data_IF_965550192678
#
_entry.id   IF_965550192678
#
_cell.length_a   1.000
_cell.length_b   1.000
_cell.length_c   1.000
_cell.angle_alpha   90.00
_cell.angle_beta   90.00
_cell.angle_gamma   90.00
#
_symmetry.space_group_name_H-M   'P 1'
#
loop_
_entity.id
_entity.type
_entity.pdbx_description
1 polymer ?
#
# COMPACT_ATOMS: atom_id res chain seq x y z
N UNK A 1 9.06 -8.29 -16.87
CA UNK A 1 8.66 -8.80 -15.15
C UNK A 1 8.70 -7.78 -14.47
N UNK A 2 8.98 -6.29 -14.29
CA UNK A 2 8.44 -5.27 -13.92
C UNK A 2 7.03 -4.72 -14.63
N UNK A 3 7.41 -4.43 -15.76
CA UNK A 3 6.06 -4.28 -16.46
C UNK A 3 5.04 -5.21 -15.81
N UNK A 4 4.74 -6.04 -15.46
CA UNK A 4 3.79 -6.89 -14.94
C UNK A 4 3.16 -6.44 -13.61
N UNK A 5 4.31 -6.18 -12.85
CA UNK A 5 4.26 -5.97 -11.36
C UNK A 5 3.85 -4.09 -10.95
N UNK A 6 4.42 -3.32 -12.14
CA UNK A 6 3.50 -1.79 -12.49
C UNK A 6 1.90 -1.89 -12.93
N UNK A 7 1.73 -2.73 -13.48
CA UNK A 7 0.33 -3.30 -14.01
C UNK A 7 -0.11 -3.84 -12.68
N UNK A 8 0.25 -4.73 -11.90
CA UNK A 8 -0.17 -5.65 -10.83
C UNK A 8 -0.60 -4.28 -9.49
N UNK A 9 0.50 -3.51 -9.92
CA UNK A 9 0.18 -2.51 -8.68
C UNK A 9 -1.03 -1.41 -9.05
N UNK A 10 -0.99 -0.80 -10.18
CA UNK A 10 -2.24 -0.49 -10.93
C UNK A 10 -3.93 -0.74 -10.65
N UNK A 11 -3.95 -2.31 -10.90
CA UNK A 11 -4.78 -3.16 -10.52
C UNK A 11 -5.10 -3.00 -9.06
N UNK A 12 -4.15 -3.30 -8.21
CA UNK A 12 -4.56 -2.93 -6.27
C UNK A 12 -4.75 -1.82 -6.62
N UNK A 13 -4.17 -0.82 -6.76
CA UNK A 13 -4.61 0.67 -6.40
C UNK A 13 -6.64 0.78 -6.86
N UNK A 14 -6.74 0.49 -7.81
CA UNK A 14 -7.82 0.37 -8.00
C UNK A 14 -8.72 -0.24 -7.23
N UNK A 15 -8.26 -1.53 -7.15
CA UNK A 15 -8.92 -2.51 -5.80
C UNK A 15 -9.22 -1.62 -4.60
N UNK A 16 -8.32 -0.81 -4.15
CA UNK A 16 -8.47 -0.41 -2.78
C UNK A 16 -9.14 0.79 -3.10
N UNK A 17 -9.71 1.53 -3.60
CA UNK A 17 -10.65 2.54 -3.68
C UNK A 17 -11.62 1.69 -4.42
N UNK A 18 -11.88 0.71 -4.47
CA UNK A 18 -13.70 -0.04 -4.90
C UNK A 18 -13.92 -0.60 -3.38
N UNK A 19 -13.08 -0.50 -2.41
CA UNK A 19 -12.88 -1.35 -1.22
C UNK A 19 -12.43 -0.80 0.13
N UNK A 20 -13.45 -1.15 1.32
CA UNK A 20 -12.96 -0.51 2.38
C UNK A 20 -12.95 -1.69 3.57
N UNK A 21 -12.50 -1.44 4.66
CA UNK A 21 -12.00 -1.93 5.77
C UNK A 21 -10.83 -2.96 5.71
N UNK A 22 -11.23 -4.53 6.55
CA UNK A 22 -10.05 -5.54 6.29
C UNK A 22 -9.98 -5.40 4.90
N UNK A 23 -10.80 -6.13 4.22
CA UNK A 23 -10.75 -6.07 2.54
C UNK A 23 -9.47 -4.86 2.37
N UNK A 24 -9.77 -3.91 2.43
CA UNK A 24 -8.76 -2.53 1.76
C UNK A 24 -7.45 -3.06 2.67
N UNK A 25 -7.45 -3.21 3.58
CA UNK A 25 -6.20 -3.35 4.48
C UNK A 25 -5.16 -4.85 3.86
N UNK A 26 -6.28 -5.56 3.47
CA UNK A 26 -4.94 -6.72 2.83
C UNK A 26 -4.76 -6.20 1.62
N UNK A 27 -5.45 -5.24 0.69
CA UNK A 27 -4.82 -5.71 -0.75
C UNK A 27 -3.76 -4.40 -0.44
N UNK A 28 -3.77 -3.36 0.93
CA UNK A 28 -2.58 -2.73 0.93
C UNK A 28 -1.07 -3.14 1.14
N UNK A 29 -1.70 -4.17 1.87
CA UNK A 29 -0.22 -5.24 1.99
C UNK A 29 0.18 -5.78 0.69
N UNK A 30 -0.77 -6.19 0.26
CA UNK A 30 -0.41 -7.05 -1.10
C UNK A 30 0.39 -5.80 -1.99
N UNK A 31 -0.13 -4.54 -1.97
CA UNK A 31 0.30 -3.41 -2.24
C UNK A 31 1.83 -3.27 -2.20
N UNK A 32 2.37 -3.14 -0.75
CA UNK A 32 3.49 -3.11 -0.28
C UNK A 32 4.49 -3.92 -0.45
N UNK A 33 3.89 -4.99 -0.66
CA UNK A 33 4.74 -6.35 -1.02
C UNK A 33 5.17 -6.81 -2.52
N UNK A 34 4.31 -6.18 -3.05
CA UNK A 34 4.05 -6.11 -4.75
C UNK A 34 5.52 -4.59 -5.38
N UNK A 35 5.41 -3.56 -4.25
CA UNK A 35 5.67 -2.78 -4.21
C UNK A 35 7.44 -2.74 -4.17
N UNK A 36 7.70 -3.59 -3.03
CA UNK A 36 9.30 -3.98 -2.93
C UNK A 36 9.73 -5.29 -3.48
N UNK A 37 8.80 -6.12 -4.01
CA UNK A 37 9.53 -6.77 -5.00
C UNK A 37 9.56 -5.99 -6.17
N UNK A 38 9.34 -5.05 -6.56
CA UNK A 38 9.35 -4.21 -7.89
C UNK A 38 10.26 -3.83 -7.79
N UNK A 39 10.68 -2.54 -6.48
CA UNK A 39 12.25 -2.46 -6.17
C UNK A 39 13.22 -2.90 -6.04
N UNK A 40 13.14 -4.30 -5.66
CA UNK A 40 13.70 -5.47 -5.64
C UNK A 40 14.83 -5.84 -6.57
N UNK A 41 13.53 -5.77 -8.19
CA UNK A 41 13.76 -5.93 -9.37
C UNK A 41 14.80 -4.60 -9.98
N UNK A 42 14.80 -3.72 -9.23
CA UNK A 42 15.35 -2.61 -9.93
C UNK A 42 14.53 -1.42 -10.57
N UNK A 43 13.32 -2.08 -10.81
CA UNK A 43 11.71 -1.20 -10.82
C UNK A 43 11.71 0.03 -9.82
N UNK A 44 10.38 1.41 -10.20
CA UNK A 44 10.43 2.05 -9.29
C UNK A 44 8.95 2.08 -9.34
N UNK A 45 8.40 1.96 -8.28
CA UNK A 45 6.69 2.06 -8.19
C UNK A 45 6.46 3.86 -8.31
N UNK A 46 5.45 3.62 -8.22
CA UNK A 46 4.12 5.00 -9.17
C UNK A 46 3.95 5.83 -7.81
N UNK A 47 4.22 7.20 -7.99
CA UNK A 47 4.23 8.23 -6.83
C UNK A 47 3.03 7.82 -6.00
N UNK A 48 2.14 7.76 -6.61
CA UNK A 48 0.64 7.43 -6.40
C UNK A 48 0.48 6.20 -5.32
N UNK A 49 1.52 5.31 -5.24
CA UNK A 49 1.39 3.58 -4.81
C UNK A 49 2.45 3.92 -3.62
N UNK A 50 3.67 4.71 -3.98
CA UNK A 50 4.17 5.57 -2.37
C UNK A 50 3.47 6.05 -2.06
N UNK A 51 2.55 7.04 -2.37
CA UNK A 51 1.84 8.08 -1.68
C UNK A 51 0.71 7.27 -0.40
N UNK A 52 0.10 5.59 -1.10
CA UNK A 52 -0.99 5.54 -0.35
C UNK A 52 -0.52 4.42 0.83
N UNK A 53 0.85 4.01 0.26
CA UNK A 53 1.41 2.90 1.44
C UNK A 53 2.19 3.84 2.50
N UNK A 54 2.77 5.43 2.46
CA UNK A 54 2.86 6.50 3.16
C UNK A 54 1.49 6.79 4.21
N UNK A 55 0.74 7.31 3.43
CA UNK A 55 -0.96 7.41 4.36
C UNK A 55 -1.29 6.72 5.38
N UNK A 56 -1.48 5.32 4.70
CA UNK A 56 -1.66 4.09 5.80
C UNK A 56 -0.80 3.87 6.41
N UNK A 57 0.34 4.27 6.89
CA UNK A 57 1.77 4.02 7.80
C UNK A 57 1.19 5.13 8.72
N UNK A 58 0.88 6.64 8.17
CA UNK A 58 0.28 7.41 8.91
C UNK A 58 -1.13 7.37 9.85
N UNK A 59 -2.26 6.79 9.15
CA UNK A 59 -3.18 6.28 9.92
C UNK A 59 -2.73 5.11 11.08
N UNK A 60 -2.18 3.69 10.87
CA UNK A 60 -1.77 2.99 11.49
C UNK A 60 -1.22 3.75 12.96
N UNK A 61 -0.37 5.04 13.25
CA UNK A 61 0.50 5.85 13.93
C UNK A 61 -0.35 6.49 14.53
N UNK A 62 -1.43 6.82 14.35
CA UNK A 62 -2.87 7.91 15.31
C UNK A 62 -3.20 6.93 15.72
N UNK A 63 -3.96 5.73 15.57
CA UNK A 63 -4.96 4.58 15.62
C UNK A 63 -3.74 3.92 17.33
N UNK A 64 -2.77 4.01 17.44
CA UNK A 64 -1.44 4.01 17.99
C UNK A 64 -1.55 5.03 19.63
N UNK A 65 -1.71 6.27 19.22
CA UNK A 65 -1.81 7.62 19.92
C UNK A 65 -2.96 7.51 21.29
N UNK A 66 -4.21 6.83 20.74
CA UNK A 66 -5.58 7.16 21.60
C UNK A 66 -5.52 6.41 22.92
N UNK A 67 -4.52 5.23 22.82
CA UNK A 67 -4.27 4.48 23.70
C UNK A 67 -2.94 4.86 24.58
N UNK A 68 -2.65 5.78 25.50
CA UNK A 68 -1.86 6.42 25.96
C UNK A 68 -2.73 6.77 27.09
N UNK A 69 -3.11 5.45 28.38
CA UNK A 69 -3.43 6.47 29.45
C UNK A 69 -3.27 7.63 30.08
N UNK A 70 -3.94 8.48 30.40
CA UNK A 70 -3.41 9.70 31.52
C UNK A 70 -3.21 9.32 32.63
#
# INVERSE_FOLDING_TARGET
MTDILNRRIEEIEVAIEATSGAHRESLMRELERVVAELEAQGGKASSSAQARLDAECEDRVEENFDNMPI
#
